data_IF_395452457091
#
_entry.id   IF_395452457091
#
_cell.length_a   1.000
_cell.length_b   1.000
_cell.length_c   1.000
_cell.angle_alpha   90.00
_cell.angle_beta   90.00
_cell.angle_gamma   90.00
#
_symmetry.space_group_name_H-M   'P 1'
#
loop_
_entity.id
_entity.type
_entity.pdbx_description
1 polymer ?
#
# COMPACT_ATOMS: atom_id res chain seq x y z
N UNK A 1 14.64 15.37 -2.34
CA UNK A 1 16.29 15.27 -2.01
C UNK A 1 16.33 15.11 -1.07
N UNK A 2 16.12 16.13 0.09
CA UNK A 2 15.96 16.16 1.50
C UNK A 2 15.88 14.54 1.78
N UNK A 3 14.84 13.86 2.16
CA UNK A 3 14.71 12.43 2.82
C UNK A 3 15.60 11.39 2.12
N UNK A 4 15.98 11.21 0.83
CA UNK A 4 17.21 10.72 0.35
C UNK A 4 19.00 10.96 1.40
N UNK A 5 19.01 12.61 1.97
CA UNK A 5 20.27 12.74 1.98
C UNK A 5 19.79 12.36 3.72
N UNK A 6 18.53 12.18 4.10
CA UNK A 6 18.36 11.61 5.91
C UNK A 6 18.80 10.40 5.77
N UNK A 7 18.21 9.68 4.73
CA UNK A 7 18.49 8.04 4.27
C UNK A 7 19.89 7.85 4.40
N UNK A 8 20.82 8.56 4.20
CA UNK A 8 22.16 8.42 4.13
C UNK A 8 23.23 8.70 5.92
N UNK A 9 22.25 9.68 6.25
CA UNK A 9 23.16 9.98 7.73
C UNK A 9 22.83 8.45 8.64
N UNK A 10 23.62 8.03 8.86
CA UNK A 10 24.09 6.61 10.19
C UNK A 10 23.30 6.51 11.32
N UNK A 11 23.33 7.49 11.68
CA UNK A 11 22.98 7.71 13.21
C UNK A 11 21.48 8.00 13.68
N UNK A 12 20.39 8.71 12.37
CA UNK A 12 19.27 8.98 12.82
C UNK A 12 18.37 7.43 12.24
N UNK A 13 17.51 7.45 13.55
CA UNK A 13 16.39 6.30 13.37
C UNK A 13 15.88 6.09 11.53
N UNK A 14 15.48 5.06 11.07
CA UNK A 14 14.09 4.90 10.47
C UNK A 14 13.31 5.02 10.43
N UNK A 15 12.88 5.34 11.75
CA UNK A 15 11.49 6.04 12.11
C UNK A 15 11.73 7.69 11.90
N UNK A 16 12.29 7.76 12.68
CA UNK A 16 12.29 9.39 12.65
C UNK A 16 12.70 10.24 11.41
N UNK A 17 13.42 8.96 10.29
CA UNK A 17 13.46 9.71 8.77
C UNK A 17 12.33 9.58 7.72
N UNK A 18 11.11 8.81 8.38
CA UNK A 18 10.50 8.41 7.36
C UNK A 18 9.11 9.67 8.16
N UNK A 19 9.04 9.69 9.37
CA UNK A 19 8.60 10.46 9.93
C UNK A 19 8.37 11.99 9.13
N UNK A 20 10.21 12.75 9.06
CA UNK A 20 10.04 14.17 8.36
C UNK A 20 9.93 13.79 7.26
N UNK A 21 10.30 13.04 6.30
CA UNK A 21 10.09 12.94 5.24
C UNK A 21 8.14 12.67 4.95
N UNK A 22 7.47 11.85 5.44
CA UNK A 22 6.07 12.30 6.03
C UNK A 22 5.59 13.71 5.86
N UNK A 23 6.18 14.02 7.23
CA UNK A 23 5.53 15.72 6.73
C UNK A 23 5.82 16.38 6.66
N UNK A 24 7.41 16.56 5.53
CA UNK A 24 7.60 17.33 4.58
C UNK A 24 6.64 16.98 3.46
N UNK A 25 6.18 15.68 3.17
CA UNK A 25 5.15 16.18 1.91
C UNK A 25 3.96 16.21 2.27
N UNK A 26 3.28 16.07 3.62
CA UNK A 26 2.25 16.59 4.06
C UNK A 26 2.20 18.05 3.89
N UNK A 27 3.17 18.82 4.24
CA UNK A 27 3.01 20.22 4.50
C UNK A 27 3.15 21.36 3.00
N UNK A 28 4.13 20.21 2.30
CA UNK A 28 4.70 21.16 0.62
C UNK A 28 3.69 21.56 -0.06
N UNK A 29 2.24 20.84 -0.05
CA UNK A 29 1.07 20.79 -0.56
C UNK A 29 0.68 22.27 -0.06
N UNK A 30 0.59 21.79 1.17
CA UNK A 30 -0.50 23.07 2.13
C UNK A 30 0.55 24.61 1.83
N UNK A 31 1.60 24.72 1.71
CA UNK A 31 2.28 26.08 1.76
C UNK A 31 2.18 26.53 0.06
N UNK A 32 1.37 25.90 -0.96
CA UNK A 32 1.50 26.19 -2.35
C UNK A 32 0.30 25.84 -2.81
N UNK A 33 -0.98 26.75 -2.34
CA UNK A 33 -2.26 26.78 -2.93
C UNK A 33 -2.60 26.84 -4.41
N UNK A 34 -2.63 26.09 -5.20
CA UNK A 34 -2.68 26.50 -6.33
C UNK A 34 -4.59 27.11 -6.71
N UNK A 35 -4.96 28.26 -7.29
CA UNK A 35 -6.03 28.71 -7.80
C UNK A 35 -7.01 27.83 -8.32
N UNK A 36 -6.74 26.56 -9.21
CA UNK A 36 -7.15 25.64 -9.74
C UNK A 36 -7.63 24.47 -8.97
N UNK A 37 -8.78 24.67 -8.51
CA UNK A 37 -9.21 23.22 -7.65
C UNK A 37 -8.34 21.74 -8.42
N UNK A 38 -8.95 21.56 -9.36
CA UNK A 38 -7.80 20.33 -10.29
C UNK A 38 -6.08 20.28 -9.66
N UNK A 39 -5.39 20.71 -10.15
CA UNK A 39 -4.43 21.00 -9.90
C UNK A 39 -3.93 21.13 -8.11
N UNK A 40 -4.94 21.43 -7.55
CA UNK A 40 -4.45 21.56 -5.90
C UNK A 40 -4.91 19.95 -5.69
N UNK A 41 -6.22 19.28 -6.13
CA UNK A 41 -6.28 18.18 -5.71
C UNK A 41 -5.48 17.06 -6.81
N UNK A 42 -4.91 17.24 -7.63
CA UNK A 42 -3.84 16.25 -8.22
C UNK A 42 -2.56 16.57 -7.31
N UNK A 43 -2.12 17.69 -6.69
CA UNK A 43 -0.73 17.51 -5.76
C UNK A 43 -0.99 17.16 -4.37
N UNK A 44 -2.58 16.81 -4.19
CA UNK A 44 -3.10 16.37 -2.77
C UNK A 44 -2.58 15.02 -3.13
N UNK A 45 -3.17 14.63 -3.87
CA UNK A 45 -2.92 13.20 -4.25
C UNK A 45 -1.95 12.09 -4.37
N UNK A 46 -1.14 13.31 -5.54
CA UNK A 46 -0.04 12.73 -5.32
C UNK A 46 1.42 12.74 -4.29
N UNK A 47 0.94 13.49 -3.26
CA UNK A 47 1.82 14.03 -2.04
C UNK A 47 1.55 12.71 -1.04
N UNK A 48 0.14 11.99 -0.74
CA UNK A 48 -0.80 11.56 -0.26
C UNK A 48 0.58 9.71 -0.76
N UNK A 49 0.63 9.80 -2.23
CA UNK A 49 1.39 8.72 -2.92
C UNK A 49 2.43 8.40 -2.34
N UNK A 50 3.34 9.75 -2.64
CA UNK A 50 4.66 9.91 -1.95
C UNK A 50 4.79 9.47 -0.48
N UNK A 51 4.02 10.08 0.10
CA UNK A 51 3.75 9.78 2.12
C UNK A 51 3.89 8.25 1.82
N UNK A 52 2.79 7.50 1.72
CA UNK A 52 2.95 5.70 1.62
C UNK A 52 4.44 5.30 1.05
N UNK A 53 4.77 5.93 0.46
CA UNK A 53 6.04 5.65 -0.57
C UNK A 53 7.26 5.58 0.43
N UNK A 54 7.20 7.02 0.67
CA UNK A 54 8.02 7.28 2.25
C UNK A 54 8.06 6.47 3.53
N UNK A 55 7.21 6.12 3.84
CA UNK A 55 6.43 4.97 4.99
C UNK A 55 7.13 3.18 4.62
N UNK A 56 6.89 3.12 3.00
CA UNK A 56 7.15 1.97 2.69
C UNK A 56 8.64 1.53 3.01
N UNK A 57 9.47 2.71 2.46
CA UNK A 57 11.40 2.78 2.33
C UNK A 57 11.47 2.66 3.72
N UNK A 58 10.65 3.50 4.76
CA UNK A 58 10.90 3.09 6.27
C UNK A 58 10.89 1.78 6.66
N UNK A 59 9.88 0.68 6.00
CA UNK A 59 9.92 -0.65 6.09
C UNK A 59 11.31 -1.57 6.32
N UNK A 60 11.91 -0.91 5.10
CA UNK A 60 13.64 -1.88 4.44
C UNK A 60 14.46 -1.30 5.30
N UNK A 61 15.46 -2.53 5.86
CA UNK A 61 17.19 -2.17 6.23
C UNK A 61 17.43 -1.65 6.27
N UNK A 62 18.39 -1.07 7.20
CA UNK A 62 19.04 0.19 6.78
C UNK A 62 20.56 0.12 5.74
N UNK A 63 21.03 -1.31 6.14
CA UNK A 63 22.29 -1.61 5.57
C UNK A 63 21.77 -1.94 4.02
N UNK A 64 20.21 -2.05 3.32
CA UNK A 64 20.06 -2.14 2.17
C UNK A 64 19.81 -0.24 1.52
N UNK A 65 18.65 0.79 2.28
CA UNK A 65 18.85 1.73 1.99
C UNK A 65 19.90 2.62 1.93
N UNK A 66 21.13 2.50 2.68
CA UNK A 66 22.06 3.20 2.39
C UNK A 66 23.47 2.84 1.20
N UNK A 67 22.65 1.67 0.31
CA UNK A 67 23.33 1.04 -0.44
C UNK A 67 22.48 1.62 -2.01
N UNK A 68 21.45 2.13 -1.85
CA UNK A 68 20.42 2.88 -2.66
C UNK A 68 21.23 3.73 -3.41
N UNK A 69 21.25 4.19 -4.68
CA UNK A 69 21.75 5.58 -5.58
C UNK A 69 20.57 6.43 -5.56
N UNK A 70 20.99 7.65 -5.86
CA UNK A 70 19.84 8.80 -6.13
C UNK A 70 18.61 8.17 -7.11
N UNK A 71 19.23 7.60 -8.31
CA UNK A 71 18.73 7.26 -9.29
C UNK A 71 17.05 5.99 -8.31
N UNK A 72 17.94 4.87 -7.65
CA UNK A 72 17.58 3.62 -7.40
C UNK A 72 16.25 4.18 -6.52
N UNK A 73 16.51 5.41 -5.75
CA UNK A 73 15.67 5.85 -4.64
C UNK A 73 14.62 6.79 -5.87
N UNK A 74 14.65 7.48 -6.96
CA UNK A 74 13.58 8.08 -7.33
C UNK A 74 12.64 7.26 -8.39
N UNK A 75 13.74 5.92 -8.79
CA UNK A 75 12.77 5.01 -9.63
C UNK A 75 12.24 3.97 -8.63
N UNK A 76 12.59 4.10 -7.11
CA UNK A 76 11.52 3.09 -6.25
C UNK A 76 10.37 4.07 -6.15
N UNK A 77 10.68 5.70 -5.56
CA UNK A 77 9.42 6.67 -5.51
C UNK A 77 8.71 6.38 -6.59
N UNK A 78 9.07 6.20 -7.90
CA UNK A 78 8.50 6.45 -9.28
C UNK A 78 7.23 5.51 -9.46
N UNK A 79 8.15 3.95 -9.64
CA UNK A 79 7.67 2.96 -10.05
C UNK A 79 7.09 1.83 -9.18
N UNK A 80 7.10 1.84 -7.98
CA UNK A 80 7.15 0.71 -6.72
C UNK A 80 8.41 -0.13 -6.90
N UNK A 81 8.73 -0.12 -7.83
CA UNK A 81 9.47 -1.45 -8.46
C UNK A 81 10.89 -1.89 -7.22
N UNK A 82 10.56 -2.85 -6.73
CA UNK A 82 11.84 -3.54 -5.50
C UNK A 82 12.99 -4.04 -6.49
N UNK A 83 13.13 -3.60 -7.77
CA UNK A 83 14.32 -4.33 -8.68
C UNK A 83 15.87 -4.37 -7.65
N UNK A 84 16.05 -3.40 -7.19
CA UNK A 84 17.25 -3.74 -5.97
C UNK A 84 17.00 -4.62 -4.82
N UNK A 85 16.13 -4.82 -4.36
CA UNK A 85 15.40 -5.82 -3.45
C UNK A 85 15.59 -7.27 -4.22
N UNK A 86 15.15 -7.62 -5.20
CA UNK A 86 15.60 -8.72 -5.93
C UNK A 86 16.62 -9.17 -6.11
N UNK A 87 17.11 -8.08 -6.64
CA UNK A 87 18.63 -8.80 -6.96
C UNK A 87 19.55 -8.80 -5.60
N UNK A 88 19.53 -8.13 -4.52
CA UNK A 88 20.48 -8.37 -3.21
C UNK A 88 19.82 -9.92 -2.75
N UNK A 89 18.35 -10.05 -3.04
CA UNK A 89 17.83 -11.09 -2.69
C UNK A 89 18.21 -12.59 -3.14
N UNK A 90 18.66 -12.36 -4.61
CA UNK A 90 19.32 -13.25 -5.48
C UNK A 90 20.54 -13.39 -4.95
N UNK A 91 21.64 -12.43 -4.91
CA UNK A 91 23.15 -12.52 -4.66
C UNK A 91 23.36 -13.67 -3.06
N UNK A 92 22.46 -12.86 -2.73
CA UNK A 92 22.37 -14.14 -1.05
C UNK A 92 21.97 -15.77 -0.91
N UNK A 93 20.86 -15.55 -2.14
CA UNK A 93 20.40 -17.14 -2.05
C UNK A 93 21.81 -17.57 -2.83
N UNK A 94 22.41 -16.90 -4.00
CA UNK A 94 23.12 -17.42 -4.57
C UNK A 94 24.33 -18.08 -3.85
N UNK A 95 24.78 -17.47 -2.65
CA UNK A 95 25.84 -17.59 -1.98
C UNK A 95 25.86 -18.38 -1.01
N UNK A 96 24.60 -18.51 -0.45
CA UNK A 96 23.77 -19.39 0.60
C UNK A 96 24.26 -20.96 0.02
N UNK A 97 23.34 -21.19 -1.39
CA UNK A 97 24.07 -22.07 -2.07
C UNK A 97 25.47 -22.46 -2.59
N UNK A 98 26.33 -21.80 -2.88
CA UNK A 98 27.70 -22.01 -2.57
C UNK A 98 27.95 -22.52 -1.47
N UNK A 99 27.27 -21.85 -0.65
CA UNK A 99 28.26 -21.86 1.35
C UNK A 99 27.54 -23.55 1.65
N UNK A 100 26.11 -24.15 1.27
CA UNK A 100 25.82 -25.31 1.12
C UNK A 100 26.39 -26.63 0.70
N UNK A 101 27.07 -25.85 -1.18
CA UNK A 101 27.98 -27.15 -1.37
C UNK A 101 28.97 -27.31 -0.97
N UNK A 102 29.87 -26.21 -0.07
CA UNK A 102 31.06 -26.46 -0.05
C UNK A 102 30.98 -27.28 1.39
N UNK A 103 29.90 -27.35 2.10
CA UNK A 103 29.90 -27.84 3.73
C UNK A 103 29.74 -29.62 3.29
N UNK A 104 29.68 -29.82 1.55
CA UNK A 104 29.23 -31.32 1.60
C UNK A 104 27.55 -31.66 1.76
N UNK A 105 27.31 -31.04 2.13
CA UNK A 105 25.98 -31.67 3.15
C UNK A 105 24.75 -31.77 1.67
N UNK A 106 25.00 -33.36 1.26
CA UNK A 106 23.80 -33.78 0.26
C UNK A 106 22.24 -33.53 0.61
N UNK A 107 22.23 -32.04 -0.12
CA UNK A 107 21.10 -31.33 0.39
C UNK A 107 19.89 -32.19 -0.17
N UNK A 108 19.06 -32.78 0.63
CA UNK A 108 17.93 -33.69 -0.46
C UNK A 108 17.17 -32.90 -1.52
N UNK A 109 17.23 -33.27 -2.85
CA UNK A 109 16.33 -33.07 -3.89
C UNK A 109 14.80 -32.70 -3.77
N UNK A 110 14.38 -33.31 -2.41
CA UNK A 110 13.03 -32.87 -2.02
C UNK A 110 12.70 -31.29 -1.09
N UNK A 111 14.10 -31.08 -0.69
CA UNK A 111 14.37 -30.18 0.36
C UNK A 111 14.51 -29.06 -0.22
N UNK A 112 15.63 -29.23 -1.59
CA UNK A 112 16.16 -29.00 -2.75
C UNK A 112 14.52 -27.86 -3.52
N UNK A 113 13.83 -28.78 -4.09
CA UNK A 113 12.48 -28.08 -4.83
C UNK A 113 11.86 -27.32 -3.15
N UNK A 114 11.41 -27.71 -2.12
CA UNK A 114 11.06 -26.98 -1.21
C UNK A 114 11.89 -25.54 -0.82
N UNK A 115 13.44 -25.56 -0.52
CA UNK A 115 13.87 -24.21 -0.11
C UNK A 115 14.08 -23.60 -1.79
N UNK A 116 14.04 -24.17 -2.73
CA UNK A 116 13.88 -22.99 -4.05
C UNK A 116 12.65 -22.46 -4.32
N UNK A 117 11.12 -22.86 -3.70
CA UNK A 117 9.78 -22.95 -3.58
C UNK A 117 9.86 -21.49 -2.52
N UNK A 118 10.46 -21.92 -1.54
CA UNK A 118 10.91 -21.15 -0.45
C UNK A 118 11.50 -19.50 -0.84
N UNK A 119 12.98 -19.65 -1.39
CA UNK A 119 13.52 -18.68 -1.77
C UNK A 119 13.31 -17.83 -3.03
N UNK A 120 12.39 -18.67 -4.04
CA UNK A 120 11.71 -17.65 -5.17
C UNK A 120 10.46 -17.26 -4.51
N UNK A 121 9.50 -17.52 -3.29
CA UNK A 121 8.56 -16.86 -2.87
C UNK A 121 9.30 -15.98 -1.50
N UNK A 122 10.06 -15.76 -1.23
CA UNK A 122 10.56 -14.16 -0.04
C UNK A 122 11.21 -14.99 0.65
N UNK A 123 11.80 -15.98 0.59
CA UNK A 123 12.86 -16.07 2.00
C UNK A 123 14.01 -15.90 2.64
N UNK A 124 13.86 -14.77 3.12
CA UNK A 124 15.21 -13.86 4.09
C UNK A 124 14.92 -14.49 5.36
N UNK A 125 13.24 -14.41 5.55
CA UNK A 125 12.80 -13.38 7.12
C UNK A 125 11.68 -15.14 7.07
N UNK A 126 11.49 -15.95 6.54
CA UNK A 126 10.68 -16.97 6.82
C UNK A 126 8.69 -16.54 6.85
N UNK A 127 9.28 -15.54 6.19
CA UNK A 127 7.60 -14.76 6.24
C UNK A 127 6.67 -15.30 5.17
N UNK A 128 5.29 -15.19 5.37
CA UNK A 128 4.47 -16.32 3.94
C UNK A 128 4.40 -14.96 3.29
N UNK A 129 4.82 -15.49 1.58
CA UNK A 129 4.34 -14.74 0.41
C UNK A 129 3.32 -14.65 0.72
N UNK A 130 3.21 -12.87 0.47
CA UNK A 130 1.62 -12.66 0.06
C UNK A 130 1.64 -11.57 -1.57
N UNK A 131 0.73 -12.37 -2.64
CA UNK A 131 0.74 -11.52 -3.89
C UNK A 131 0.42 -10.17 -3.63
N UNK A 132 0.96 -8.93 -4.40
CA UNK A 132 0.79 -8.21 -4.14
C UNK A 132 -0.74 -7.58 -5.21
N UNK A 133 -0.66 -8.30 -6.08
CA UNK A 133 -1.79 -8.32 -6.95
C UNK A 133 -2.69 -9.94 -6.94
N UNK A 134 -3.81 -10.41 -7.26
CA UNK A 134 -4.19 -11.58 -6.83
C UNK A 134 -5.67 -11.01 -8.28
N UNK A 135 -4.85 -11.60 -9.89
CA UNK A 135 -5.75 -11.26 -10.72
C UNK A 135 -6.38 -10.40 -10.90
N UNK A 136 -6.42 -8.67 -10.80
CA UNK A 136 -7.29 -7.70 -10.53
C UNK A 136 -7.98 -7.70 -11.58
N UNK A 137 -7.77 -7.70 -12.73
CA UNK A 137 -8.38 -8.04 -14.04
C UNK A 137 -9.83 -8.86 -13.82
N UNK A 138 -9.90 -10.08 -13.38
CA UNK A 138 -11.28 -10.90 -12.90
C UNK A 138 -12.06 -10.29 -11.45
N UNK A 139 -11.86 -9.26 -11.04
CA UNK A 139 -12.67 -8.12 -10.72
C UNK A 139 -13.81 -8.34 -10.83
N UNK A 140 -15.23 -8.95 -10.20
CA UNK A 140 -16.73 -8.22 -10.94
C UNK A 140 -17.07 -7.31 -9.70
N UNK A 141 -16.68 -6.91 -9.29
CA UNK A 141 -17.10 -5.64 -8.08
C UNK A 141 -15.67 -4.85 -7.67
N UNK A 142 -15.93 -3.61 -7.58
CA UNK A 142 -15.01 -2.61 -7.24
C UNK A 142 -14.70 -3.09 -5.60
N UNK A 143 -15.53 -3.34 -4.85
CA UNK A 143 -15.00 -4.23 -3.48
C UNK A 143 -14.32 -5.30 -3.58
N UNK A 144 -14.49 -6.30 -4.58
CA UNK A 144 -13.55 -7.48 -4.83
C UNK A 144 -12.22 -6.88 -5.52
N UNK A 145 -12.29 -6.33 -6.13
CA UNK A 145 -10.93 -5.53 -6.73
C UNK A 145 -10.08 -5.13 -5.48
N UNK A 146 -10.41 -3.88 -4.87
CA UNK A 146 -9.87 -3.20 -4.23
C UNK A 146 -9.83 -4.03 -2.47
N UNK A 147 -10.51 -5.38 -2.30
CA UNK A 147 -10.52 -5.99 -1.04
C UNK A 147 -9.76 -7.19 -1.33
N UNK A 148 -10.18 -7.59 -2.70
CA UNK A 148 -9.09 -9.05 -2.61
C UNK A 148 -7.87 -8.90 -3.45
N UNK A 149 -7.83 -8.44 -4.52
CA UNK A 149 -7.31 -8.65 -6.05
C UNK A 149 -6.36 -7.44 -5.86
N UNK A 150 -6.11 -6.29 -5.46
CA UNK A 150 -5.53 -5.45 -5.43
C UNK A 150 -4.91 -4.68 -4.52
N UNK A 151 -3.62 -5.31 -4.60
CA UNK A 151 -2.71 -4.33 -3.38
C UNK A 151 -2.85 -4.62 -1.77
N UNK A 152 -2.70 -6.34 -1.80
CA UNK A 152 -3.06 -6.63 -0.49
C UNK A 152 -1.96 -5.92 0.54
N UNK A 153 -0.58 -6.07 0.84
CA UNK A 153 0.13 -5.40 1.17
C UNK A 153 -0.67 -3.82 1.96
N UNK A 154 -1.11 -3.14 0.90
CA UNK A 154 -1.58 -1.67 1.19
C UNK A 154 -2.87 -1.84 2.55
N UNK A 155 -3.86 -2.76 1.72
CA UNK A 155 -5.09 -3.72 2.20
C UNK A 155 -4.56 -3.50 4.11
N UNK A 156 -3.64 -4.42 4.11
CA UNK A 156 -3.33 -5.61 5.48
C UNK A 156 -2.84 -3.99 6.21
N UNK A 157 -1.62 -2.69 5.50
CA UNK A 157 -1.59 -1.97 6.03
C UNK A 157 -2.60 -1.18 6.49
N UNK A 158 -3.32 -0.42 6.08
CA UNK A 158 -4.77 0.42 6.09
C UNK A 158 -5.69 -0.47 7.05
N UNK A 159 -5.80 -1.55 7.13
CA UNK A 159 -6.85 -2.53 7.96
C UNK A 159 -5.50 -2.13 9.70
N UNK A 160 -4.70 -2.34 9.61
CA UNK A 160 -3.55 -2.12 11.29
C UNK A 160 -4.05 -1.27 11.23
N UNK A 161 -3.31 -0.16 10.88
CA UNK A 161 -2.88 1.26 11.03
C UNK A 161 -4.20 2.23 10.72
N UNK A 162 -4.92 2.18 10.33
CA UNK A 162 -6.22 2.66 10.42
C UNK A 162 -7.49 2.04 11.01
N UNK A 163 -8.13 1.01 10.62
CA UNK A 163 -8.79 0.53 11.01
C UNK A 163 -9.25 -0.05 12.43
N UNK A 164 -8.09 -0.48 12.30
CA UNK A 164 -8.13 -1.31 14.23
C UNK A 164 -8.39 -0.69 14.91
N UNK A 165 -7.34 -0.04 14.42
CA UNK A 165 -7.65 1.83 16.38
C UNK A 165 -8.58 1.99 15.88
N UNK A 166 -9.17 2.49 15.14
CA UNK A 166 -10.54 3.42 14.61
C UNK A 166 -11.78 2.72 14.91
N UNK A 167 -11.90 1.55 14.99
CA UNK A 167 -13.03 0.29 15.32
C UNK A 167 -12.37 0.24 16.78
N UNK A 168 -11.61 0.01 17.34
CA UNK A 168 -11.27 0.26 18.83
C UNK A 168 -11.82 1.06 20.01
N UNK A 169 -11.52 2.49 19.34
CA UNK A 169 -12.02 3.84 19.77
C UNK A 169 -13.58 4.29 19.64
N UNK A 170 -14.39 3.18 18.15
CA UNK A 170 -15.12 3.57 18.44
C UNK A 170 -16.36 2.51 19.44
N UNK A 171 -15.69 1.25 19.73
CA UNK A 171 -16.06 0.55 20.73
C UNK A 171 -15.78 0.84 22.03
N UNK A 172 -14.71 1.68 22.70
CA UNK A 172 -14.70 2.39 23.86
C UNK A 172 -15.70 3.49 23.86
N UNK A 173 -16.26 4.29 22.78
CA UNK A 173 -16.71 5.43 23.23
C UNK A 173 -18.15 4.95 22.97
N UNK A 174 -18.65 3.86 22.16
CA UNK A 174 -19.77 3.08 22.15
C UNK A 174 -20.41 2.57 23.99
N UNK A 175 -18.85 2.25 24.47
CA UNK A 175 -19.53 1.62 25.83
C UNK A 175 -20.09 2.88 26.93
N UNK A 176 -19.20 4.04 26.64
CA UNK A 176 -18.93 4.98 27.92
C UNK A 176 -20.33 5.84 27.40
N UNK A 177 -20.70 5.61 25.98
CA UNK A 177 -21.83 6.15 26.23
C UNK A 177 -22.99 5.33 26.21
N UNK A 178 -23.28 4.07 26.29
CA UNK A 178 -23.66 3.49 27.20
C UNK A 178 -23.89 3.08 28.72
N UNK A 179 -23.01 4.02 29.11
CA UNK A 179 -23.28 4.03 30.68
C UNK A 179 -23.65 5.59 31.19
N UNK A 180 -23.39 6.57 30.35
CA UNK A 180 -24.32 7.82 30.68
C UNK A 180 -25.31 8.12 29.93
N UNK A 181 -26.49 7.93 30.60
CA UNK A 181 -27.92 8.64 29.95
C UNK A 181 -28.07 9.60 29.60
N UNK A 182 -27.15 10.25 28.96
CA UNK A 182 -26.87 11.99 28.41
C UNK A 182 -27.32 11.55 26.51
N UNK A 183 -28.71 11.88 26.56
CA UNK A 183 -29.53 11.04 25.21
C UNK A 183 -29.77 12.08 23.77
N UNK A 184 -28.41 13.11 24.20
CA UNK A 184 -28.75 14.27 23.43
C UNK A 184 -27.39 14.39 22.67
N UNK A 185 -26.48 13.62 23.30
CA UNK A 185 -25.37 13.26 22.05
C UNK A 185 -24.69 12.47 21.27
N UNK A 186 -25.62 11.72 21.44
CA UNK A 186 -25.39 10.70 20.14
C UNK A 186 -25.84 10.87 19.03
N UNK A 187 -26.28 11.72 18.49
CA UNK A 187 -27.25 12.15 17.29
C UNK A 187 -25.82 12.37 15.87
N UNK A 188 -25.10 13.29 16.98
CA UNK A 188 -23.49 13.80 15.62
C UNK A 188 -22.44 13.02 14.91
N UNK A 189 -22.47 11.84 15.96
CA UNK A 189 -21.32 10.97 15.62
C UNK A 189 -22.60 10.16 14.92
N UNK A 190 -23.35 9.37 14.79
CA UNK A 190 -24.54 9.12 14.37
C UNK A 190 -24.32 8.93 13.13
N UNK A 191 -24.73 10.90 12.40
CA UNK A 191 -24.49 11.03 11.53
C UNK A 191 -23.57 11.52 10.57
N UNK A 192 -22.13 11.33 11.02
CA UNK A 192 -20.93 11.22 10.51
C UNK A 192 -21.10 9.49 9.81
N UNK A 193 -21.16 8.58 10.62
CA UNK A 193 -20.82 7.31 10.85
C UNK A 193 -22.23 6.39 9.63
N UNK A 194 -23.18 6.96 9.72
CA UNK A 194 -24.46 7.07 8.77
C UNK A 194 -23.91 7.53 7.68
N UNK A 195 -23.40 8.99 7.39
CA UNK A 195 -22.66 9.37 6.15
C UNK A 195 -22.18 8.43 5.18
N UNK A 196 -20.99 8.03 5.80
CA UNK A 196 -19.90 7.34 4.96
C UNK A 196 -20.54 5.97 5.13
N UNK A 197 -21.19 5.37 5.52
CA UNK A 197 -21.97 4.30 5.44
C UNK A 197 -22.96 3.93 3.76
N UNK A 198 -23.62 5.71 4.02
CA UNK A 198 -24.27 6.11 3.18
C UNK A 198 -23.81 5.97 1.57
N UNK A 199 -22.89 6.81 1.93
CA UNK A 199 -21.83 6.93 0.89
C UNK A 199 -20.81 5.68 0.04
N UNK A 200 -20.90 4.77 0.88
CA UNK A 200 -20.25 3.39 0.45
C UNK A 200 -21.39 2.79 -0.16
N UNK A 201 -22.69 2.64 0.03
CA UNK A 201 -24.03 2.49 -0.61
C UNK A 201 -24.48 3.43 -1.56
N UNK A 202 -24.35 4.23 -1.46
CA UNK A 202 -24.82 5.07 -2.86
C UNK A 202 -23.54 4.88 -4.09
N UNK A 203 -22.22 4.48 -3.72
CA UNK A 203 -21.00 4.71 -4.64
C UNK A 203 -21.04 2.93 -5.03
N UNK A 204 -22.05 2.43 -4.59
CA UNK A 204 -22.09 0.98 -4.60
C UNK A 204 -21.34 0.28 -4.64
N UNK A 205 -20.05 0.55 -3.45
CA UNK A 205 -18.95 0.16 -3.20
C UNK A 205 -19.42 -1.46 -2.11
N UNK A 206 -19.65 -2.29 -2.92
CA UNK A 206 -19.82 -3.62 -2.07
C UNK A 206 -21.09 -4.10 -2.29
N UNK A 207 -21.98 -3.85 -3.50
CA UNK A 207 -23.13 -3.91 -3.74
C UNK A 207 -22.52 -4.79 -5.20
N UNK A 208 -22.72 -6.80 -5.19
CA UNK A 208 -22.97 -7.37 -6.21
C UNK A 208 -23.55 -7.09 -6.90
N UNK A 209 -23.65 -6.15 -8.18
CA UNK A 209 -24.56 -6.06 -9.03
C UNK A 209 -25.50 -7.06 -9.77
N UNK A 210 -25.31 -8.11 -9.32
CA UNK A 210 -26.42 -9.24 -9.35
C UNK A 210 -26.44 -10.53 -9.00
N UNK A 211 -27.11 -11.37 -8.73
CA UNK A 211 -26.70 -13.20 -8.70
C UNK A 211 -26.97 -14.04 -10.15
N UNK A 212 -25.35 -14.84 -10.76
CA UNK A 212 -26.23 -15.35 -11.64
C UNK A 212 -24.78 -14.90 -12.87
N UNK A 213 -24.27 -16.16 -14.19
CA UNK A 213 -23.41 -15.73 -14.59
C UNK A 213 -23.58 -14.35 -15.65
N UNK A 214 -24.81 -14.14 -15.54
CA UNK A 214 -24.53 -12.79 -16.51
C UNK A 214 -24.80 -12.05 -16.00
N UNK A 215 -25.14 -11.60 -14.21
CA UNK A 215 -24.52 -10.83 -13.59
C UNK A 215 -23.22 -10.64 -13.22
N UNK A 216 -22.52 -11.46 -13.58
CA UNK A 216 -20.77 -11.42 -13.50
C UNK A 216 -20.32 -11.03 -14.68
N UNK A 217 -20.53 -11.07 -16.06
CA UNK A 217 -20.03 -10.81 -16.72
C UNK A 217 -20.22 -9.02 -16.92
N UNK A 218 -21.63 -8.41 -16.43
CA UNK A 218 -21.85 -7.22 -16.03
C UNK A 218 -21.20 -6.65 -15.46
N UNK A 219 -20.93 -6.88 -14.13
CA UNK A 219 -20.22 -6.44 -13.18
C UNK A 219 -18.71 -6.54 -13.12
N UNK A 220 -18.33 -7.46 -14.16
CA UNK A 220 -17.03 -7.24 -14.97
C UNK A 220 -16.83 -6.12 -15.52
N UNK A 221 -17.64 -5.75 -16.54
CA UNK A 221 -17.57 -4.79 -17.53
C UNK A 221 -17.84 -3.75 -16.86
N UNK A 222 -18.26 -3.41 -15.73
CA UNK A 222 -18.46 -2.21 -15.29
C UNK A 222 -17.38 -1.69 -14.25
N UNK A 223 -16.78 -2.92 -13.62
CA UNK A 223 -15.72 -2.72 -12.65
C UNK A 223 -14.25 -2.49 -14.06
N UNK A 224 -14.40 -2.83 -14.63
CA UNK A 224 -13.40 -2.31 -16.03
C UNK A 224 -13.46 -1.08 -16.39
N UNK A 225 -14.71 -0.80 -16.89
CA UNK A 225 -15.05 0.78 -17.25
C UNK A 225 -15.03 1.74 -16.07
N UNK A 226 -15.09 1.39 -14.95
CA UNK A 226 -14.64 2.10 -13.85
C UNK A 226 -13.32 2.51 -13.60
N UNK A 227 -12.33 1.78 -13.88
CA UNK A 227 -11.11 1.23 -13.88
C UNK A 227 -10.64 2.49 -14.69
N UNK A 228 -10.79 1.68 -16.16
CA UNK A 228 -10.21 2.40 -17.25
C UNK A 228 -10.85 4.19 -17.48
N UNK A 229 -11.89 4.62 -16.94
CA UNK A 229 -12.13 6.12 -16.78
C UNK A 229 -11.53 6.78 -15.50
N UNK A 230 -10.88 5.98 -14.55
CA UNK A 230 -10.55 6.63 -13.30
C UNK A 230 -9.08 6.08 -14.00
N UNK A 231 -8.43 5.70 -14.18
CA UNK A 231 -6.93 4.95 -14.29
C UNK A 231 -6.22 6.42 -14.76
N UNK A 232 -7.05 7.07 -16.00
CA UNK A 232 -5.93 8.18 -17.00
C UNK A 232 -5.92 9.34 -15.61
N UNK A 233 -7.30 9.80 -14.95
CA UNK A 233 -6.96 10.37 -13.50
C UNK A 233 -5.72 10.31 -12.61
N UNK A 234 -5.18 9.22 -12.41
CA UNK A 234 -4.04 8.99 -11.61
C UNK A 234 -3.06 9.06 -13.10
N UNK A 235 -3.05 8.70 -14.27
CA UNK A 235 -1.54 8.43 -14.71
C UNK A 235 -1.86 9.76 -16.30
N UNK A 236 -2.80 10.38 -16.31
CA UNK A 236 -2.90 10.86 -17.67
C UNK A 236 -2.44 12.27 -17.26
N UNK A 237 -2.67 13.16 -15.67
CA UNK A 237 -1.67 14.21 -14.95
C UNK A 237 -0.32 13.55 -15.03
N UNK A 238 0.58 12.27 -15.05
CA UNK A 238 1.84 12.21 -15.69
C UNK A 238 2.24 12.56 -16.21
N UNK A 239 1.67 12.20 -17.25
CA UNK A 239 1.86 12.22 -18.73
C UNK A 239 1.86 13.67 -19.85
N UNK A 240 1.37 14.40 -18.78
CA UNK A 240 1.20 16.12 -19.76
C UNK A 240 2.44 16.79 -18.88
N UNK A 241 3.36 16.40 -17.70
CA UNK A 241 4.30 17.36 -17.15
C UNK A 241 5.82 16.86 -17.49
N UNK A 242 5.63 15.96 -18.99
CA UNK A 242 6.97 15.61 -19.30
C UNK A 242 7.35 16.01 -20.79
N UNK A 243 5.84 16.58 -21.45
CA UNK A 243 6.49 17.56 -22.34
C UNK A 243 6.60 18.97 -22.54
#
# INVERSE_FOLDING_TARGET
MIHFQLLKISHLSTSIIASIGAILLIVIPLLFPSPSKLINDCIKGASFFFVLRVLEIATFSRSMNLKWTLFDYCQFLATSDNVPTLAEAERKAQQASKTALRKGEKMDTKDLRRTFCYAWNGHGLGAPYTPIFDQPYLATSLRDFWSHRWNYPIKLTFHRLVFTPLLSLFESYNKATSSNTSKHRHTELQSVMYCTIWLQKMTGFGISWGFGRGWKVVGWALTAATLLTTAPLFVGSYARTVQ
#
